data_IF_050533936448
#
_entry.id   IF_050533936448
#
_cell.length_a   1.000
_cell.length_b   1.000
_cell.length_c   1.000
_cell.angle_alpha   90.00
_cell.angle_beta   90.00
_cell.angle_gamma   90.00
#
_symmetry.space_group_name_H-M   'P 1'
#
loop_
_entity.id
_entity.type
_entity.pdbx_description
1 polymer ?
#
# COMPACT_ATOMS: atom_id res chain seq x y z
N UNK A 1 9.43 -15.52 17.67
CA UNK A 1 7.72 -15.18 17.34
C UNK A 1 7.41 -13.82 17.50
N UNK A 2 6.32 -13.47 16.35
CA UNK A 2 6.50 -12.37 16.49
C UNK A 2 5.06 -11.43 17.58
N UNK A 3 5.20 -10.79 18.29
CA UNK A 3 4.23 -10.19 19.17
C UNK A 3 3.00 -10.15 18.80
N UNK A 4 1.77 -10.10 19.62
CA UNK A 4 0.63 -9.66 18.59
C UNK A 4 0.76 -8.20 19.33
N UNK A 5 -0.37 -7.49 18.75
CA UNK A 5 -1.06 -6.44 18.92
C UNK A 5 -2.05 -6.40 20.09
N UNK A 6 -2.11 -5.47 20.73
CA UNK A 6 -1.48 -4.39 20.77
C UNK A 6 0.00 -4.66 21.94
N UNK A 7 1.04 -3.55 21.77
CA UNK A 7 2.49 -3.82 21.97
C UNK A 7 1.86 -3.20 23.64
N UNK A 8 2.51 -4.66 24.31
CA UNK A 8 2.39 -4.04 25.94
C UNK A 8 3.44 -2.66 26.20
N UNK A 9 4.21 -2.22 25.56
CA UNK A 9 4.78 -1.26 25.57
C UNK A 9 4.39 -0.20 25.42
N UNK A 10 4.46 1.05 26.19
CA UNK A 10 4.04 2.21 26.62
C UNK A 10 4.56 3.23 25.09
N UNK A 11 3.93 3.46 23.70
CA UNK A 11 4.15 3.79 22.85
C UNK A 11 4.13 5.81 22.79
N UNK A 12 3.92 6.35 23.62
CA UNK A 12 2.85 7.46 23.95
C UNK A 12 4.03 8.12 24.72
N UNK A 13 5.48 7.99 23.92
CA UNK A 13 6.60 8.95 24.13
C UNK A 13 6.65 10.43 24.24
N UNK A 14 7.45 11.34 25.41
CA UNK A 14 7.33 12.39 24.61
C UNK A 14 8.22 12.69 23.31
N UNK A 15 8.76 11.83 22.87
CA UNK A 15 9.70 12.01 21.26
C UNK A 15 8.55 11.76 20.23
N UNK A 16 7.37 10.82 21.18
CA UNK A 16 6.38 10.67 19.42
C UNK A 16 5.09 11.79 19.77
N UNK A 17 4.88 12.19 21.17
CA UNK A 17 3.76 13.24 20.91
C UNK A 17 4.42 14.57 20.38
N UNK A 18 5.57 14.66 21.16
CA UNK A 18 5.91 15.92 19.78
C UNK A 18 6.03 15.80 18.74
N UNK A 19 6.26 14.83 18.23
CA UNK A 19 6.06 14.19 16.75
C UNK A 19 4.37 14.31 15.73
N UNK A 20 3.78 13.24 16.68
CA UNK A 20 2.43 13.64 16.88
C UNK A 20 1.46 14.90 16.37
N UNK A 21 1.68 15.86 17.44
CA UNK A 21 1.69 17.15 17.12
C UNK A 21 1.68 17.80 16.16
N UNK A 22 3.34 17.48 15.19
CA UNK A 22 3.36 18.31 14.26
C UNK A 22 3.06 17.56 12.78
N UNK A 23 2.39 16.29 12.87
CA UNK A 23 2.11 15.27 11.94
C UNK A 23 0.75 15.65 11.76
N UNK A 24 -0.08 16.13 12.86
CA UNK A 24 -1.65 16.07 12.90
C UNK A 24 -1.73 17.63 13.02
N UNK A 25 -1.26 18.86 12.99
CA UNK A 25 -0.97 19.67 12.07
C UNK A 25 -1.46 20.28 10.78
N UNK A 26 -0.41 19.15 10.19
CA UNK A 26 -0.40 19.63 8.86
C UNK A 26 -1.31 18.44 8.06
N UNK A 27 -1.71 17.58 8.54
CA UNK A 27 -2.84 16.63 8.27
C UNK A 27 -4.35 17.56 8.43
N UNK A 28 -4.14 17.96 9.47
CA UNK A 28 -5.63 19.06 9.56
C UNK A 28 -5.70 20.06 8.21
N UNK A 29 -4.22 21.02 8.38
CA UNK A 29 -4.20 22.31 7.46
C UNK A 29 -4.69 21.25 6.19
N UNK A 30 -3.89 20.27 5.48
CA UNK A 30 -4.79 19.26 3.77
C UNK A 30 -5.54 18.89 4.13
N UNK A 31 -6.29 18.45 5.10
CA UNK A 31 -7.67 18.32 5.39
C UNK A 31 -8.60 19.49 5.41
N UNK A 32 -8.30 20.82 5.71
CA UNK A 32 -8.69 21.92 5.14
C UNK A 32 -8.96 22.49 4.07
N UNK A 33 -8.09 22.70 3.65
CA UNK A 33 -7.17 23.22 2.17
C UNK A 33 -8.38 22.20 0.81
N UNK A 34 -8.17 21.10 1.53
CA UNK A 34 -8.93 20.29 0.21
C UNK A 34 -10.30 20.17 0.21
N UNK A 35 -10.70 20.27 1.23
CA UNK A 35 -12.22 20.66 1.76
C UNK A 35 -13.02 22.06 0.73
N UNK A 36 -12.13 22.92 0.61
CA UNK A 36 -12.49 24.26 -0.46
C UNK A 36 -11.68 23.62 -1.46
N UNK A 37 -11.59 22.58 -2.51
CA UNK A 37 -11.52 22.62 -3.41
C UNK A 37 -12.91 22.17 -4.33
N UNK A 38 -13.23 22.81 -5.41
CA UNK A 38 -14.48 22.38 -6.32
C UNK A 38 -14.50 20.55 -6.48
N UNK A 39 -13.41 20.39 -7.02
CA UNK A 39 -13.19 18.33 -7.54
C UNK A 39 -12.01 18.44 -6.51
N UNK A 40 -12.00 17.69 -5.40
CA UNK A 40 -11.15 16.69 -5.16
C UNK A 40 -11.02 15.84 -5.53
N UNK A 41 -11.23 14.99 -6.51
CA UNK A 41 -10.86 13.78 -8.04
C UNK A 41 -9.69 14.37 -8.39
N UNK A 42 -9.16 15.56 -8.66
CA UNK A 42 -7.85 16.43 -9.52
C UNK A 42 -7.16 16.02 -8.55
N UNK A 43 -6.96 16.00 -7.08
CA UNK A 43 -5.96 15.56 -6.45
C UNK A 43 -5.70 14.10 -6.21
N UNK A 44 -6.57 13.51 -5.96
CA UNK A 44 -6.47 12.08 -6.14
C UNK A 44 -6.04 11.45 -6.99
N UNK A 45 -6.24 11.92 -8.17
CA UNK A 45 -5.94 11.28 -9.81
C UNK A 45 -4.14 11.63 -9.96
N UNK A 46 -3.85 13.13 -9.14
CA UNK A 46 -2.20 13.49 -9.52
C UNK A 46 -1.22 13.15 -8.81
N UNK A 47 -1.92 13.02 -7.11
CA UNK A 47 -1.42 12.95 -6.26
C UNK A 47 -1.31 11.09 -5.99
N UNK A 48 -1.95 10.31 -6.08
CA UNK A 48 -2.61 8.86 -6.47
C UNK A 48 -1.82 8.80 -7.56
N UNK A 49 -1.06 9.15 -9.04
CA UNK A 49 -0.23 8.44 -9.39
C UNK A 49 0.98 8.85 -8.47
N UNK A 50 1.26 10.08 -8.68
CA UNK A 50 2.61 10.59 -8.01
C UNK A 50 3.31 9.33 -7.25
N UNK A 51 1.82 9.08 -6.40
CA UNK A 51 2.16 7.98 -4.89
C UNK A 51 2.27 6.74 -5.47
N UNK A 52 1.33 6.09 -6.69
CA UNK A 52 1.83 4.88 -6.99
C UNK A 52 3.48 4.38 -7.82
N UNK A 53 3.68 5.81 -8.40
CA UNK A 53 5.14 5.94 -9.25
C UNK A 53 5.94 5.65 -7.97
N UNK A 54 6.23 6.59 -7.08
CA UNK A 54 7.39 6.27 -6.91
C UNK A 54 7.34 5.48 -5.24
N UNK A 55 6.01 4.88 -4.57
CA UNK A 55 6.04 3.52 -3.91
C UNK A 55 6.49 2.47 -4.60
N UNK A 56 5.94 2.18 -6.24
CA UNK A 56 6.50 1.19 -7.09
C UNK A 56 8.31 1.33 -7.59
N UNK A 57 8.22 2.44 -7.35
CA UNK A 57 10.02 2.87 -7.75
C UNK A 57 10.65 2.09 -6.45
N UNK A 58 10.52 2.09 -5.17
CA UNK A 58 10.86 1.27 -4.00
C UNK A 58 11.09 -0.23 -3.96
N UNK A 59 9.83 -1.08 -4.94
CA UNK A 59 9.78 -2.17 -4.99
C UNK A 59 10.68 -2.54 -6.75
N UNK A 60 11.64 -1.42 -7.15
CA UNK A 60 12.34 -1.41 -8.40
C UNK A 60 11.74 -1.76 -10.05
N UNK A 61 10.49 -1.17 -9.61
CA UNK A 61 9.38 -1.12 -10.72
C UNK A 61 9.31 0.15 -11.43
N UNK A 62 10.33 0.61 -11.91
CA UNK A 62 11.02 2.09 -12.70
C UNK A 62 9.44 2.12 -14.10
N UNK A 63 9.15 3.43 -13.75
CA UNK A 63 8.76 4.35 -15.14
C UNK A 63 8.28 5.69 -15.13
N UNK A 64 7.99 6.03 -16.15
CA UNK A 64 7.71 7.28 -16.62
C UNK A 64 6.08 7.89 -16.27
N UNK A 65 5.78 9.44 -15.75
CA UNK A 65 4.53 9.67 -16.73
C UNK A 65 3.96 9.44 -17.46
N UNK A 66 4.67 9.73 -18.91
CA UNK A 66 3.80 9.32 -20.03
C UNK A 66 3.98 8.55 -20.46
N UNK A 67 4.73 6.99 -19.57
CA UNK A 67 4.32 5.79 -19.73
C UNK A 67 3.12 5.01 -19.04
N UNK A 68 2.74 5.63 -17.52
CA UNK A 68 1.49 5.48 -17.11
C UNK A 68 0.20 6.00 -18.24
N UNK A 69 0.86 7.38 -18.40
CA UNK A 69 -0.16 7.76 -19.40
C UNK A 69 -1.10 7.33 -20.53
N UNK A 70 0.29 7.25 -20.83
CA UNK A 70 -0.27 5.93 -22.35
C UNK A 70 -1.04 4.79 -21.98
N UNK A 71 -0.27 4.29 -20.80
CA UNK A 71 -1.47 3.23 -20.65
C UNK A 71 -2.63 3.63 -19.96
N UNK A 72 -3.07 4.10 -19.21
CA UNK A 72 -3.85 4.73 -19.45
C UNK A 72 -5.49 4.90 -19.95
N UNK A 73 -4.81 5.38 -21.30
CA UNK A 73 -5.14 6.02 -22.40
C UNK A 73 -5.60 4.41 -23.30
N UNK A 74 -5.14 3.54 -22.75
CA UNK A 74 -4.91 2.36 -23.87
C UNK A 74 -4.48 2.17 -25.03
N UNK A 75 -3.68 3.51 -25.37
CA UNK A 75 -3.13 3.75 -26.85
C UNK A 75 -2.97 2.01 -27.45
N UNK A 76 -3.30 2.07 -28.59
CA UNK A 76 -3.03 0.44 -29.30
C UNK A 76 -1.34 0.45 -30.01
N UNK A 77 -0.56 -0.88 -29.18
CA UNK A 77 0.64 -0.91 -29.65
C UNK A 77 1.63 -0.57 -28.39
N UNK A 78 1.14 0.13 -27.19
CA UNK A 78 1.60 0.35 -26.47
C UNK A 78 1.98 -0.72 -24.86
N UNK A 79 2.77 -1.42 -24.91
CA UNK A 79 2.83 -2.34 -23.85
C UNK A 79 4.15 -2.38 -22.77
N UNK A 80 3.91 -1.57 -22.09
CA UNK A 80 4.83 -1.54 -20.53
C UNK A 80 4.24 -2.20 -19.22
N UNK A 81 4.86 -3.16 -18.98
CA UNK A 81 4.88 -4.26 -17.94
C UNK A 81 5.02 -3.45 -16.34
N UNK A 82 5.70 -2.33 -16.03
CA UNK A 82 6.16 -1.54 -15.29
C UNK A 82 4.48 -0.21 -15.29
N UNK A 83 4.26 0.23 -16.09
CA UNK A 83 3.34 0.58 -16.57
C UNK A 83 2.19 0.54 -16.05
N UNK A 84 2.01 -0.93 -16.14
CA UNK A 84 0.47 -1.45 -15.64
C UNK A 84 0.56 -2.03 -14.32
N UNK A 85 1.54 -2.23 -13.77
CA UNK A 85 2.08 -2.26 -12.33
C UNK A 85 1.31 -1.29 -11.77
N UNK A 86 1.85 0.08 -12.67
CA UNK A 86 1.74 1.28 -11.25
C UNK A 86 0.34 1.86 -11.74
N UNK A 87 -0.37 1.10 -12.85
CA UNK A 87 -2.10 1.64 -12.87
C UNK A 87 -2.63 0.57 -12.35
N UNK A 88 -2.08 -0.96 -11.98
CA UNK A 88 -3.10 -2.09 -10.80
C UNK A 88 -2.61 -1.00 -9.66
N UNK A 89 -1.39 -0.66 -9.00
CA UNK A 89 -1.67 -0.07 -7.57
C UNK A 89 -2.49 1.40 -7.49
N UNK A 90 -2.48 2.10 -8.92
CA UNK A 90 -3.85 3.52 -8.75
C UNK A 90 -5.20 2.41 -8.22
N UNK A 91 -5.49 1.40 -9.00
CA UNK A 91 -6.53 0.82 -9.31
C UNK A 91 -6.73 0.45 -7.83
N UNK A 92 -6.40 -0.23 -6.99
CA UNK A 92 -5.60 -1.00 -5.99
C UNK A 92 -6.31 0.01 -5.19
N UNK A 93 -5.67 1.54 -5.14
CA UNK A 93 -6.18 2.30 -4.13
C UNK A 93 -7.33 2.85 -3.96
N UNK A 94 -7.84 3.17 -4.97
CA UNK A 94 -9.04 3.44 -5.38
C UNK A 94 -10.02 2.34 -5.21
N UNK A 95 -9.86 1.21 -5.38
CA UNK A 95 -10.95 0.16 -4.42
C UNK A 95 -10.73 -0.01 -3.36
N UNK A 96 -9.82 0.05 -2.67
CA UNK A 96 -9.66 0.04 -1.26
C UNK A 96 -10.31 1.21 -0.40
N UNK A 97 -9.69 2.72 -0.87
CA UNK A 97 -10.93 3.94 -0.53
C UNK A 97 -12.02 3.72 -0.68
N UNK A 98 -12.60 3.32 -1.59
CA UNK A 98 -13.93 3.24 -1.53
C UNK A 98 -14.85 2.32 -1.02
N UNK A 99 -14.24 0.85 -0.91
CA UNK A 99 -14.39 -0.16 0.16
C UNK A 99 -14.57 0.41 1.76
N UNK A 100 -13.29 0.94 1.89
CA UNK A 100 -13.22 1.36 3.06
C UNK A 100 -14.38 2.89 3.80
N UNK A 101 -14.68 3.62 2.05
CA UNK A 101 -15.77 4.52 2.52
C UNK A 101 -17.02 4.48 2.53
N UNK A 102 -17.71 3.38 2.04
CA UNK A 102 -18.64 2.45 2.25
C UNK A 102 -18.82 1.60 3.77
N UNK A 103 -17.64 0.93 3.84
CA UNK A 103 -17.84 -0.43 5.27
C UNK A 103 -17.92 0.49 6.79
N UNK A 104 -16.85 1.77 6.83
CA UNK A 104 -16.10 2.09 7.30
C UNK A 104 -15.33 1.43 8.51
N UNK A 105 -14.48 0.67 7.61
CA UNK A 105 -14.36 0.04 8.77
C UNK A 105 -13.10 -1.16 7.42
N UNK A 106 -12.02 -1.86 7.59
CA UNK A 106 -11.06 -2.04 6.89
C UNK A 106 -10.67 -3.76 7.61
N UNK A 107 -11.09 -4.24 6.85
CA UNK A 107 -10.88 -6.17 7.32
C UNK A 107 -10.24 -7.17 6.11
N UNK A 108 -10.14 -8.10 6.88
CA UNK A 108 -8.97 -8.97 6.10
C UNK A 108 -9.66 -9.54 4.65
N UNK A 109 -10.72 -9.47 4.65
CA UNK A 109 -11.55 -9.77 3.18
C UNK A 109 -11.34 -8.11 2.43
N UNK A 110 -11.14 -6.80 3.13
CA UNK A 110 -10.53 -6.24 2.22
C UNK A 110 -9.29 -5.67 1.74
N UNK A 111 -8.57 -6.11 2.85
CA UNK A 111 -6.91 -6.33 2.61
C UNK A 111 -6.62 -7.63 1.52
N UNK A 112 -7.57 -8.56 1.35
CA UNK A 112 -7.23 -9.49 0.37
C UNK A 112 -7.77 -8.92 -0.97
N UNK A 113 -8.69 -8.50 -0.97
CA UNK A 113 -9.76 -7.61 -2.40
C UNK A 113 -9.01 -6.82 -2.79
N UNK A 114 -8.02 -6.35 -2.15
CA UNK A 114 -6.70 -4.58 -2.51
C UNK A 114 -5.66 -5.24 -3.41
N UNK A 115 -5.19 -6.02 -2.71
CA UNK A 115 -4.34 -7.16 -2.85
C UNK A 115 -4.39 -8.28 -4.15
N UNK A 116 -5.57 -8.39 -4.12
CA UNK A 116 -5.57 -9.34 -5.57
C UNK A 116 -6.33 -8.27 -7.19
N UNK A 117 -6.72 -6.93 -6.41
CA UNK A 117 -6.67 -5.62 -7.61
C UNK A 117 -5.22 -5.35 -7.80
N UNK A 118 -4.29 -4.96 -6.91
CA UNK A 118 -2.86 -4.50 -7.10
C UNK A 118 -2.20 -6.08 -8.08
N UNK A 119 -2.25 -7.19 -7.65
CA UNK A 119 -1.24 -8.42 -8.14
C UNK A 119 -1.93 -8.82 -9.35
N UNK A 120 -2.92 -8.22 -9.30
CA UNK A 120 -3.99 -9.25 -10.78
C UNK A 120 -4.76 -11.07 -10.40
N UNK A 121 -4.55 -11.50 -8.96
CA UNK A 121 -4.36 -12.76 -8.66
C UNK A 121 -5.58 -12.88 -8.01
N UNK A 122 -5.35 -13.81 -7.06
CA UNK A 122 -6.22 -14.50 -6.01
C UNK A 122 -5.34 -14.85 -4.70
N UNK A 123 -4.20 -14.85 -4.77
CA UNK A 123 -3.00 -15.42 -3.80
C UNK A 123 -3.89 -15.43 -2.44
N UNK A 124 -4.42 -14.55 -2.11
CA UNK A 124 -4.59 -14.40 -0.55
C UNK A 124 -3.58 -14.27 0.54
N UNK A 125 -3.80 -14.92 1.80
CA UNK A 125 -2.49 -15.12 2.54
C UNK A 125 -1.68 -16.28 2.42
N UNK A 126 -0.54 -16.22 2.37
CA UNK A 126 0.43 -17.28 1.65
C UNK A 126 0.13 -18.40 2.41
N UNK A 127 0.40 -19.58 1.96
CA UNK A 127 -0.02 -21.41 2.63
C UNK A 127 1.19 -22.09 2.82
N UNK A 128 2.34 -21.61 1.83
CA UNK A 128 3.37 -22.46 1.47
C UNK A 128 4.37 -21.89 2.52
N UNK A 129 5.54 -22.67 2.76
CA UNK A 129 6.73 -22.00 3.75
C UNK A 129 7.88 -22.01 2.53
N UNK A 130 9.01 -21.34 2.72
CA UNK A 130 10.02 -20.63 1.81
C UNK A 130 10.03 -18.97 1.40
N UNK A 131 9.16 -18.42 2.38
CA UNK A 131 9.20 -17.09 2.08
C UNK A 131 10.38 -16.52 3.23
N UNK A 132 11.75 -15.59 1.90
CA UNK A 132 12.46 -15.11 3.29
C UNK A 132 13.03 -14.24 2.41
N UNK A 133 13.28 -12.97 3.25
CA UNK A 133 13.99 -11.66 3.04
C UNK A 133 15.45 -12.51 2.58
N UNK A 134 16.08 -12.21 1.68
CA UNK A 134 17.59 -12.20 1.24
C UNK A 134 18.14 -11.40 0.83
N UNK A 135 19.64 -11.13 1.37
CA UNK A 135 20.69 -9.95 0.83
C UNK A 135 21.01 -11.18 -0.77
N UNK A 136 20.42 -10.27 -1.98
CA UNK A 136 21.02 -10.73 -2.93
C UNK A 136 22.29 -10.91 -3.57
N UNK A 137 23.23 -10.03 -2.92
CA UNK A 137 24.27 -10.39 -3.24
C UNK A 137 25.38 -11.50 -2.06
N UNK A 138 25.10 -11.54 -0.95
CA UNK A 138 25.65 -12.28 0.14
C UNK A 138 25.10 -14.13 0.13
N UNK A 139 23.60 -13.83 -0.56
CA UNK A 139 22.45 -14.74 -0.34
C UNK A 139 22.49 -15.49 1.03
N UNK A 140 22.92 -14.49 2.31
CA UNK A 140 22.43 -14.51 3.64
C UNK A 140 20.89 -13.91 3.97
N UNK A 141 20.35 -14.83 5.13
CA UNK A 141 18.63 -14.68 5.29
C UNK A 141 18.71 -13.46 6.17
N UNK A 142 18.22 -12.66 5.82
CA UNK A 142 17.71 -11.07 6.47
C UNK A 142 16.68 -11.32 7.69
N UNK A 143 15.83 -11.79 7.25
CA UNK A 143 14.44 -12.27 7.87
C UNK A 143 13.76 -13.37 7.23
N UNK A 144 12.88 -13.90 8.26
CA UNK A 144 12.32 -15.19 7.89
C UNK A 144 10.83 -14.25 8.36
N UNK A 145 9.77 -14.13 7.74
CA UNK A 145 8.47 -13.93 8.16
C UNK A 145 7.78 -15.84 9.15
N UNK A 146 6.84 -15.23 9.02
CA UNK A 146 5.71 -16.01 9.49
C UNK A 146 5.69 -17.35 8.28
N UNK A 147 5.92 -18.57 8.66
CA UNK A 147 5.93 -19.63 7.55
C UNK A 147 4.43 -20.55 7.63
N UNK A 148 4.17 -20.38 9.12
CA UNK A 148 2.85 -21.48 9.06
C UNK A 148 1.31 -20.26 9.03
N UNK A 149 0.32 -21.12 8.17
CA UNK A 149 -0.89 -20.37 7.65
C UNK A 149 -1.68 -19.90 8.70
N UNK A 150 -1.87 -20.82 9.54
CA UNK A 150 -2.51 -20.51 10.90
C UNK A 150 -1.90 -19.81 11.52
N UNK A 151 -0.20 -19.41 12.05
CA UNK A 151 0.22 -18.09 12.28
C UNK A 151 0.29 -16.94 11.79
N UNK A 152 -0.22 -16.92 10.43
CA UNK A 152 0.07 -15.69 9.41
C UNK A 152 -1.81 -15.43 9.87
N UNK A 153 -3.01 -16.27 9.87
CA UNK A 153 -3.90 -15.72 10.14
C UNK A 153 -4.32 -14.91 11.61
N UNK A 154 -3.56 -15.83 12.80
CA UNK A 154 -3.72 -15.66 14.02
C UNK A 154 -3.28 -14.44 14.04
N UNK A 155 -1.68 -13.86 13.15
CA UNK A 155 -1.25 -12.73 13.67
C UNK A 155 -2.26 -11.39 12.46
N UNK A 156 -3.23 -11.73 11.62
CA UNK A 156 -3.71 -10.67 11.17
C UNK A 156 -5.78 -10.78 11.75
N UNK A 157 -5.70 -10.91 12.86
CA UNK A 157 -7.15 -11.54 13.41
C UNK A 157 -6.89 -10.63 14.79
N UNK A 158 -6.05 -9.51 14.79
CA UNK A 158 -6.04 -8.39 15.07
C UNK A 158 -6.81 -6.96 15.85
#
# INVERSE_FOLDING_TARGET
>A
MLKKLPIEKDVETKKVLKKLATAHRALAELKGVVSTIPNENILINTLGLQEAKDSSAIENIITTHDDIYKADLNLEGFKSLNAKEVQNYISALKKGFALISKKKMLTNNDIIEIQSELEKNKAGFRKLPGTALKNATTGETVYTPPQEYSEILDLMSN
#
